data_IF_105830669860
#
_entry.id   IF_105830669860
#
_cell.length_a   1.000
_cell.length_b   1.000
_cell.length_c   1.000
_cell.angle_alpha   90.00
_cell.angle_beta   90.00
_cell.angle_gamma   90.00
#
_symmetry.space_group_name_H-M   'P 1'
#
loop_
_entity.id
_entity.type
_entity.pdbx_description
1 polymer ?
#
# COMPACT_ATOMS: atom_id res chain seq x y z
N UNK A 1 -59.87 55.46 18.03
CA UNK A 1 -60.01 55.60 19.53
C UNK A 1 -59.03 54.97 20.23
N UNK A 2 -57.39 55.60 20.50
CA UNK A 2 -57.10 56.27 21.52
C UNK A 2 -56.74 54.98 22.31
N UNK A 3 -55.40 54.63 22.89
CA UNK A 3 -54.15 55.49 23.38
C UNK A 3 -54.31 55.09 25.30
N UNK A 4 -52.72 54.79 25.49
CA UNK A 4 -52.18 54.39 27.04
C UNK A 4 -51.98 53.49 27.56
N UNK A 5 -50.86 53.07 28.10
CA UNK A 5 -49.43 54.07 28.22
C UNK A 5 -48.37 52.85 28.63
N UNK A 6 -47.15 53.03 28.54
CA UNK A 6 -45.77 52.73 28.82
C UNK A 6 -45.92 52.06 30.16
N UNK A 7 -44.19 51.55 30.65
CA UNK A 7 -43.23 52.11 30.14
C UNK A 7 -41.94 51.13 30.75
N UNK A 8 -40.57 50.77 30.57
CA UNK A 8 -39.17 50.35 31.40
C UNK A 8 -38.84 49.66 30.42
N UNK A 9 -37.61 50.15 29.94
CA UNK A 9 -36.27 49.96 29.46
C UNK A 9 -35.38 49.05 30.27
N UNK A 10 -34.47 48.31 29.80
CA UNK A 10 -32.93 49.08 30.04
C UNK A 10 -32.24 47.94 28.95
N UNK A 11 -31.45 48.91 28.20
CA UNK A 11 -30.44 48.02 27.11
C UNK A 11 -28.88 48.99 27.42
N UNK A 12 -27.97 48.11 27.68
CA UNK A 12 -26.38 48.36 28.34
C UNK A 12 -25.77 47.19 27.39
N UNK A 13 -25.21 47.76 26.50
CA UNK A 13 -23.81 48.41 26.13
C UNK A 13 -22.30 47.83 26.61
N UNK A 14 -21.39 47.41 25.78
CA UNK A 14 -20.47 47.55 25.29
C UNK A 14 -19.57 47.65 27.00
N UNK A 15 -18.65 46.97 26.65
CA UNK A 15 -17.10 47.39 27.36
C UNK A 15 -16.04 46.59 26.65
N UNK A 16 -15.46 47.21 25.72
CA UNK A 16 -14.52 46.99 24.52
C UNK A 16 -13.05 47.15 26.03
N UNK A 17 -11.99 46.11 25.94
CA UNK A 17 -11.11 46.54 26.67
C UNK A 17 -10.30 46.99 26.06
N UNK A 18 -9.71 48.31 26.41
CA UNK A 18 -8.50 49.12 25.79
C UNK A 18 -7.26 48.24 26.70
N UNK A 19 -6.40 48.64 25.63
CA UNK A 19 -4.79 48.08 25.86
C UNK A 19 -3.94 49.55 27.11
N UNK A 20 -3.10 49.23 27.42
CA UNK A 20 -2.43 49.92 28.09
C UNK A 20 -1.00 49.80 27.37
N UNK A 21 -0.54 50.78 26.65
CA UNK A 21 0.75 51.47 26.24
C UNK A 21 1.55 51.44 27.75
N UNK A 22 2.82 50.66 27.38
CA UNK A 22 4.32 50.78 27.96
C UNK A 22 4.89 50.15 29.43
N UNK A 23 5.09 49.27 29.60
CA UNK A 23 6.52 48.76 30.24
C UNK A 23 7.25 47.96 29.45
N UNK A 24 8.77 47.73 29.42
CA UNK A 24 9.68 47.42 29.10
C UNK A 24 10.39 46.00 29.70
N UNK A 25 10.53 44.45 28.82
CA UNK A 25 11.25 43.89 28.55
C UNK A 25 11.90 43.02 30.12
N UNK A 26 11.01 41.74 30.58
CA UNK A 26 12.44 40.50 30.91
C UNK A 26 11.95 39.77 29.92
N UNK A 27 13.35 38.76 29.24
CA UNK A 27 13.35 37.50 28.62
C UNK A 27 13.29 36.29 29.39
N UNK A 28 12.35 35.30 29.13
CA UNK A 28 12.22 34.23 29.55
C UNK A 28 12.54 33.10 28.33
N UNK A 29 13.42 32.01 28.41
CA UNK A 29 13.70 31.50 27.09
C UNK A 29 12.49 30.66 27.05
N UNK A 30 12.19 30.53 25.58
CA UNK A 30 11.50 29.55 25.35
C UNK A 30 11.68 27.97 25.53
N UNK A 31 10.42 26.88 26.06
CA UNK A 31 11.00 25.53 25.91
C UNK A 31 9.55 25.10 25.18
N UNK A 32 9.44 25.32 24.07
CA UNK A 32 8.47 24.35 23.23
C UNK A 32 9.23 22.71 22.96
N UNK A 33 8.71 21.54 24.16
CA UNK A 33 8.88 20.53 24.07
C UNK A 33 7.47 20.32 22.65
N UNK A 34 8.75 20.46 21.55
CA UNK A 34 7.77 19.50 20.57
C UNK A 34 8.28 18.02 20.84
N UNK A 35 7.06 17.37 21.07
CA UNK A 35 7.08 15.66 21.47
C UNK A 35 7.17 15.09 19.55
N UNK A 36 8.30 15.21 19.26
CA UNK A 36 8.78 14.51 18.33
C UNK A 36 7.83 12.79 18.50
N UNK A 37 7.17 12.26 17.45
CA UNK A 37 6.03 11.48 17.76
C UNK A 37 7.35 10.38 16.79
N UNK A 38 8.16 9.62 17.79
CA UNK A 38 9.12 8.64 17.00
C UNK A 38 8.89 7.89 16.30
N UNK A 39 8.89 7.52 15.37
CA UNK A 39 8.77 6.88 14.59
C UNK A 39 9.17 5.28 15.37
N UNK A 40 7.93 4.54 15.54
CA UNK A 40 7.72 3.27 15.69
C UNK A 40 8.96 2.68 15.07
N UNK A 41 9.86 1.43 15.38
CA UNK A 41 10.52 0.70 14.34
C UNK A 41 9.77 0.38 13.25
N UNK A 42 9.91 0.66 12.08
CA UNK A 42 10.22 0.46 10.37
C UNK A 42 9.40 -1.01 10.16
N UNK A 43 7.65 -0.32 10.02
CA UNK A 43 7.14 -1.00 9.15
C UNK A 43 7.59 -1.34 7.29
N UNK A 44 8.09 -2.22 7.24
CA UNK A 44 9.03 -2.55 6.16
C UNK A 44 8.01 -1.90 4.94
N UNK A 45 8.60 -0.88 4.60
CA UNK A 45 7.91 0.13 3.37
C UNK A 45 7.45 -1.48 2.09
N UNK A 46 6.22 -1.45 1.52
CA UNK A 46 5.85 -2.16 0.61
C UNK A 46 6.36 -2.12 -0.46
N UNK A 47 6.96 -3.58 -1.05
CA UNK A 47 8.15 -3.66 -1.77
C UNK A 47 7.16 -3.05 -2.86
N UNK A 48 7.63 -2.37 -3.99
CA UNK A 48 6.89 -2.16 -5.34
C UNK A 48 7.32 -3.43 -6.00
N UNK A 49 6.16 -4.08 -6.60
CA UNK A 49 5.74 -5.35 -7.18
C UNK A 49 6.73 -4.83 -8.72
N UNK A 50 7.22 -5.23 -9.04
CA UNK A 50 7.57 -5.51 -11.07
C UNK A 50 7.42 -6.67 -11.61
N UNK A 51 6.66 -6.97 -12.81
CA UNK A 51 6.67 -7.57 -14.40
C UNK A 51 8.05 -8.25 -13.92
N UNK A 52 8.08 -9.66 -14.12
CA UNK A 52 9.69 -10.18 -15.02
C UNK A 52 9.81 -10.20 -16.16
N UNK A 53 10.78 -9.68 -17.07
CA UNK A 53 10.54 -10.06 -18.31
C UNK A 53 10.40 -11.44 -18.60
N UNK A 54 9.28 -11.33 -19.65
CA UNK A 54 8.87 -12.69 -20.38
C UNK A 54 8.24 -12.19 -21.79
N UNK A 55 8.23 -13.29 -22.31
CA UNK A 55 7.41 -12.71 -23.63
C UNK A 55 6.08 -13.21 -23.80
N UNK A 56 4.88 -12.81 -24.34
CA UNK A 56 3.30 -12.95 -24.35
C UNK A 56 2.39 -13.07 -23.41
N UNK A 57 2.26 -11.30 -22.64
CA UNK A 57 1.24 -10.88 -21.83
C UNK A 57 0.84 -9.58 -21.43
N UNK A 58 -0.10 -9.66 -20.90
CA UNK A 58 -0.89 -8.11 -21.40
C UNK A 58 -0.33 -7.46 -19.87
N UNK A 59 0.27 -6.55 -20.05
CA UNK A 59 1.08 -5.92 -18.46
C UNK A 59 -0.20 -4.93 -18.25
N UNK A 60 -0.58 -5.30 -16.95
CA UNK A 60 -1.27 -3.94 -16.32
C UNK A 60 -1.28 -3.35 -15.15
N UNK A 61 -1.38 -2.24 -15.24
CA UNK A 61 -1.22 -0.94 -14.42
C UNK A 61 -2.03 -0.45 -13.88
N UNK A 62 -2.32 -0.32 -12.87
CA UNK A 62 -3.64 0.57 -11.80
C UNK A 62 -3.06 1.75 -11.43
N UNK A 63 -4.13 2.60 -11.13
CA UNK A 63 -4.46 3.86 -10.47
C UNK A 63 -5.46 4.00 -9.83
N UNK A 64 -4.75 4.23 -8.49
CA UNK A 64 -5.88 4.83 -7.79
C UNK A 64 -5.79 6.44 -7.15
N UNK A 65 -6.60 7.00 -6.58
CA UNK A 65 -6.21 8.75 -6.33
C UNK A 65 -5.94 8.56 -4.85
N UNK A 66 -4.32 9.09 -4.35
CA UNK A 66 -4.14 9.54 -2.89
C UNK A 66 -4.86 10.56 -2.01
N UNK A 67 -4.60 11.68 -2.71
CA UNK A 67 -5.70 13.00 -2.57
C UNK A 67 -6.51 13.93 -3.55
N UNK A 68 -5.81 13.97 -4.90
CA UNK A 68 -6.50 14.19 -5.59
C UNK A 68 -7.31 13.27 -7.02
N UNK A 69 -8.29 13.56 -7.37
CA UNK A 69 -9.46 13.18 -8.14
C UNK A 69 -8.57 12.53 -9.51
N UNK A 70 -9.15 11.53 -10.00
CA UNK A 70 -8.25 10.62 -11.57
C UNK A 70 -8.84 11.70 -12.49
N UNK A 71 -7.35 12.49 -13.20
CA UNK A 71 -7.59 13.55 -14.05
C UNK A 71 -6.67 12.35 -15.26
N UNK A 72 -7.89 11.59 -15.92
CA UNK A 72 -7.98 10.36 -16.52
C UNK A 72 -7.25 11.06 -18.21
N UNK A 73 -7.91 11.86 -18.54
CA UNK A 73 -7.27 12.69 -19.89
C UNK A 73 -5.70 13.39 -19.55
N UNK A 74 -5.27 14.01 -18.71
CA UNK A 74 -3.70 14.17 -18.33
C UNK A 74 -3.01 12.79 -18.28
N UNK A 75 -3.93 11.81 -17.26
CA UNK A 75 -2.74 10.77 -17.28
C UNK A 75 -2.70 9.71 -18.53
N UNK A 76 -3.74 9.92 -19.44
CA UNK A 76 -3.51 9.55 -20.50
C UNK A 76 -2.53 10.03 -21.68
N UNK A 77 -2.50 11.46 -22.06
CA UNK A 77 -1.78 12.79 -22.22
C UNK A 77 -0.38 12.21 -21.78
N UNK A 78 0.40 11.97 -20.84
CA UNK A 78 1.48 12.02 -20.39
C UNK A 78 1.70 10.58 -20.42
N UNK A 79 1.21 9.20 -20.44
CA UNK A 79 1.59 7.84 -20.52
C UNK A 79 1.81 7.50 -22.05
N UNK A 80 0.71 8.30 -22.92
CA UNK A 80 1.44 8.21 -24.61
C UNK A 80 2.17 8.65 -24.96
N UNK A 81 2.84 10.24 -24.38
CA UNK A 81 4.06 10.72 -24.58
C UNK A 81 5.00 10.34 -24.06
N UNK A 82 4.94 9.90 -23.07
CA UNK A 82 6.36 8.94 -22.31
C UNK A 82 6.72 7.42 -22.21
N UNK A 83 5.26 6.59 -22.94
CA UNK A 83 5.32 5.01 -23.15
C UNK A 83 4.49 4.67 -24.42
N UNK A 84 5.34 4.10 -25.11
CA UNK A 84 5.08 3.98 -26.52
C UNK A 84 4.36 2.49 -26.70
N UNK A 85 4.27 1.93 -25.28
CA UNK A 85 3.84 0.63 -25.78
C UNK A 85 2.31 0.18 -24.55
N UNK A 86 1.71 1.92 -24.33
CA UNK A 86 0.53 1.72 -23.74
C UNK A 86 -0.66 1.68 -24.69
N UNK A 87 -1.05 0.29 -24.92
CA UNK A 87 -2.05 -0.15 -26.11
C UNK A 87 -3.42 0.26 -25.39
N UNK A 88 -4.10 0.12 -23.81
CA UNK A 88 -4.92 0.75 -23.49
C UNK A 88 -5.24 1.28 -22.41
N UNK A 89 -6.00 2.74 -22.29
CA UNK A 89 -6.26 3.46 -20.97
C UNK A 89 -7.57 3.00 -20.58
N UNK A 90 -7.75 2.26 -19.42
CA UNK A 90 -9.68 2.43 -19.47
C UNK A 90 -10.12 2.72 -17.87
N UNK A 91 -10.87 3.53 -18.11
CA UNK A 91 -11.53 4.14 -16.63
C UNK A 91 -12.28 3.19 -15.65
N UNK A 92 -12.16 2.16 -14.70
CA UNK A 92 -12.74 1.10 -14.44
C UNK A 92 -13.78 1.36 -13.42
N UNK A 93 -13.51 2.48 -12.53
CA UNK A 93 -14.57 2.99 -11.57
C UNK A 93 -14.04 4.40 -11.14
N UNK A 94 -15.06 5.11 -10.44
CA UNK A 94 -14.69 6.59 -10.15
C UNK A 94 -13.24 6.92 -9.36
N UNK A 95 -12.64 5.81 -8.66
CA UNK A 95 -11.44 5.91 -8.60
C UNK A 95 -10.62 4.86 -9.01
N UNK A 96 -10.89 4.40 -9.74
CA UNK A 96 -9.60 3.54 -10.67
C UNK A 96 -9.75 3.52 -12.02
N UNK A 97 -8.18 3.18 -12.49
CA UNK A 97 -8.26 3.53 -13.77
C UNK A 97 -7.16 2.16 -14.43
N UNK A 98 -7.56 1.60 -14.66
CA UNK A 98 -6.56 0.32 -15.66
C UNK A 98 -5.74 0.91 -16.64
N UNK A 99 -4.35 0.37 -16.49
CA UNK A 99 -3.76 1.16 -18.31
C UNK A 99 -2.90 -1.01 -18.45
N UNK A 100 -3.28 -1.11 -20.13
CA UNK A 100 -2.37 -2.07 -20.70
C UNK A 100 -1.95 -1.49 -21.22
N UNK A 101 -0.11 -2.23 -21.26
CA UNK A 101 1.15 -2.24 -21.92
C UNK A 101 1.02 -3.64 -22.63
N UNK A 102 2.17 -3.28 -24.05
CA UNK A 102 2.39 -4.85 -24.84
C UNK A 102 3.80 -5.05 -23.82
N UNK A 103 4.85 -4.27 -22.78
CA UNK A 103 5.87 -4.70 -22.47
C UNK A 103 6.10 -4.12 -21.15
N UNK A 104 6.75 -5.46 -20.26
CA UNK A 104 6.91 -5.21 -19.32
C UNK A 104 7.78 -3.96 -18.44
N UNK A 105 9.00 -3.74 -19.66
CA UNK A 105 9.58 -2.64 -19.08
C UNK A 105 8.87 -1.46 -18.64
N UNK A 106 7.93 -1.04 -19.85
CA UNK A 106 7.30 0.11 -19.06
C UNK A 106 6.53 0.33 -18.38
N UNK A 107 5.38 -1.14 -18.35
CA UNK A 107 4.85 -1.19 -16.73
C UNK A 107 5.49 -0.93 -15.31
N UNK A 108 7.13 -1.54 -15.56
CA UNK A 108 7.32 -1.33 -14.67
C UNK A 108 7.98 -0.50 -14.18
N UNK A 109 8.59 0.74 -15.50
CA UNK A 109 8.72 1.92 -15.28
C UNK A 109 7.51 2.99 -15.13
N UNK A 110 6.37 2.69 -15.07
CA UNK A 110 5.36 3.32 -14.58
C UNK A 110 4.76 3.57 -13.44
N UNK A 111 5.07 2.42 -12.79
CA UNK A 111 4.84 1.81 -11.16
C UNK A 111 5.52 2.74 -10.17
N UNK A 112 7.04 2.92 -10.98
CA UNK A 112 7.88 3.84 -10.16
C UNK A 112 8.07 5.00 -10.64
N UNK A 113 7.20 6.07 -11.82
CA UNK A 113 7.47 7.16 -12.48
C UNK A 113 7.37 8.42 -11.20
N UNK A 114 8.18 8.80 -11.13
CA UNK A 114 7.43 10.48 -10.17
C UNK A 114 6.35 10.92 -10.58
N UNK A 115 6.29 11.17 -11.48
CA UNK A 115 5.26 11.88 -12.17
C UNK A 115 4.34 11.72 -12.03
N UNK A 116 3.50 10.21 -11.51
CA UNK A 116 2.47 9.74 -11.22
C UNK A 116 2.21 9.28 -9.48
N UNK A 117 3.22 8.67 -9.68
CA UNK A 117 3.41 7.84 -7.79
C UNK A 117 3.74 9.47 -6.59
N UNK A 118 3.33 10.23 -7.45
CA UNK A 118 3.31 11.73 -6.15
C UNK A 118 2.14 11.66 -6.02
N UNK A 119 1.24 11.99 -7.17
CA UNK A 119 -0.48 11.94 -7.11
C UNK A 119 -1.29 10.86 -6.89
N UNK A 120 -0.92 9.88 -7.20
CA UNK A 120 -1.65 8.73 -7.18
C UNK A 120 -0.98 7.40 -6.54
N UNK A 121 -1.54 6.64 -6.05
CA UNK A 121 -1.29 5.11 -5.99
C UNK A 121 -1.36 4.36 -7.55
N UNK A 122 0.39 4.19 -7.76
CA UNK A 122 0.36 3.09 -8.80
C UNK A 122 0.97 1.67 -8.70
N UNK A 123 0.05 0.89 -8.81
CA UNK A 123 0.60 -0.73 -8.81
C UNK A 123 0.43 -1.68 -9.67
N UNK A 124 1.29 -2.62 -9.66
CA UNK A 124 1.04 -3.63 -10.62
C UNK A 124 0.39 -4.47 -9.00
N UNK A 125 -0.99 -5.45 -9.76
CA UNK A 125 -1.75 -6.45 -9.37
C UNK A 125 -1.14 -7.18 -8.79
N UNK A 126 -0.76 -8.18 -7.67
CA UNK A 126 0.05 -9.40 -6.42
C UNK A 126 -0.65 -10.98 -7.74
N UNK A 127 -1.52 -10.79 -8.01
CA UNK A 127 -1.83 -11.87 -8.97
C UNK A 127 -1.17 -12.24 -9.92
N UNK A 128 -0.58 -11.00 -10.69
CA UNK A 128 0.09 -10.89 -11.74
C UNK A 128 1.69 -11.79 -11.77
N UNK A 129 2.18 -11.19 -10.59
CA UNK A 129 3.58 -11.23 -10.52
C UNK A 129 3.90 -12.18 -9.06
N UNK A 130 2.83 -12.94 -8.09
CA UNK A 130 3.29 -12.62 -7.14
C UNK A 130 2.31 -14.78 -7.12
N UNK A 131 2.96 -15.16 -6.23
CA UNK A 131 1.86 -16.41 -5.58
C UNK A 131 1.61 -16.53 -4.20
N UNK A 132 0.62 -16.17 -3.54
CA UNK A 132 0.91 -16.08 -1.89
C UNK A 132 0.26 -17.75 -1.51
N UNK A 133 0.94 -18.03 -0.18
CA UNK A 133 0.76 -19.51 -0.04
C UNK A 133 1.07 -19.37 2.24
N UNK A 134 0.17 -20.50 2.76
CA UNK A 134 0.49 -20.76 3.63
C UNK A 134 1.29 -22.10 3.81
N UNK A 135 2.70 -21.71 4.92
CA UNK A 135 3.14 -22.86 5.79
C UNK A 135 3.15 -23.01 7.36
N UNK A 136 2.44 -24.31 7.79
CA UNK A 136 2.29 -24.09 8.85
C UNK A 136 3.24 -25.60 9.79
N UNK A 137 4.49 -25.63 10.30
CA UNK A 137 5.30 -26.76 10.47
C UNK A 137 6.11 -25.99 12.19
N UNK A 138 6.05 -27.06 12.84
CA UNK A 138 6.14 -26.75 13.56
C UNK A 138 8.11 -27.09 14.13
N UNK A 139 8.82 -25.98 14.40
CA UNK A 139 10.17 -25.36 14.50
C UNK A 139 10.98 -25.04 13.48
N UNK A 140 9.79 -24.33 12.05
CA UNK A 140 10.77 -23.97 11.64
C UNK A 140 10.84 -22.07 11.76
N UNK A 141 11.46 -21.29 11.80
CA UNK A 141 11.55 -19.63 11.68
C UNK A 141 11.64 -19.02 10.23
N UNK A 142 11.27 -18.13 10.56
CA UNK A 142 10.94 -16.90 9.28
C UNK A 142 11.96 -17.02 8.39
N UNK A 143 13.07 -16.88 9.19
CA UNK A 143 14.18 -16.72 8.55
C UNK A 143 14.74 -18.23 7.76
N UNK A 144 14.18 -19.54 8.52
CA UNK A 144 14.42 -20.88 7.58
C UNK A 144 13.33 -21.03 6.64
N UNK A 145 12.57 -20.02 6.54
CA UNK A 145 11.01 -20.16 5.68
C UNK A 145 11.71 -19.13 4.11
N UNK A 146 12.06 -18.50 4.43
CA UNK A 146 12.48 -17.26 3.61
C UNK A 146 14.02 -18.01 2.58
N UNK A 147 14.66 -18.49 3.12
CA UNK A 147 15.32 -19.58 2.47
C UNK A 147 15.25 -20.73 1.81
N UNK A 148 13.90 -20.98 2.18
CA UNK A 148 13.45 -22.07 1.28
C UNK A 148 12.69 -22.18 0.34
N UNK A 149 12.30 -22.83 -0.79
CA UNK A 149 11.45 -22.71 -1.91
C UNK A 149 10.37 -23.27 -2.18
N UNK A 150 9.29 -22.90 -3.27
CA UNK A 150 8.18 -23.49 -3.57
C UNK A 150 8.30 -24.41 -4.64
N UNK A 151 7.45 -25.67 -4.64
CA UNK A 151 7.21 -26.88 -5.45
C UNK A 151 5.87 -26.90 -5.82
N UNK A 152 6.02 -26.92 -7.25
CA UNK A 152 4.87 -27.31 -7.65
C UNK A 152 4.48 -28.58 -7.61
N UNK A 153 3.36 -29.16 -7.55
CA UNK A 153 2.95 -30.76 -7.58
C UNK A 153 3.12 -31.77 -9.03
N UNK A 154 3.41 -30.14 -9.74
CA UNK A 154 3.52 -30.86 -11.39
C UNK A 154 5.36 -31.09 -11.22
N UNK A 155 5.83 -32.06 -11.18
CA UNK A 155 7.60 -31.97 -11.35
C UNK A 155 8.05 -31.43 -12.92
N UNK A 156 7.56 -31.14 -13.57
CA UNK A 156 8.22 -30.49 -14.87
C UNK A 156 8.54 -28.93 -14.28
N UNK A 157 7.88 -28.31 -13.44
CA UNK A 157 7.64 -27.04 -13.42
C UNK A 157 9.10 -27.14 -12.11
N UNK A 158 9.64 -25.87 -12.53
CA UNK A 158 10.84 -24.91 -11.63
C UNK A 158 10.37 -24.74 -10.62
N UNK A 159 11.30 -24.47 -9.89
CA UNK A 159 10.89 -24.12 -8.42
C UNK A 159 10.76 -22.78 -8.38
N UNK A 160 10.06 -21.93 -7.15
CA UNK A 160 9.96 -20.59 -6.95
C UNK A 160 10.35 -20.07 -5.75
N UNK A 161 11.07 -19.08 -5.78
CA UNK A 161 11.88 -18.31 -4.58
C UNK A 161 10.32 -18.09 -3.95
N UNK A 162 11.25 -18.18 -2.23
CA UNK A 162 10.48 -17.35 -1.30
C UNK A 162 10.90 -15.96 -1.41
N UNK A 163 9.76 -14.82 -1.27
CA UNK A 163 10.55 -13.29 -1.82
C UNK A 163 10.19 -12.51 -0.16
N UNK A 164 8.65 -13.04 0.73
CA UNK A 164 8.50 -12.64 1.55
C UNK A 164 7.88 -13.90 2.42
N UNK A 165 7.86 -13.18 4.04
CA UNK A 165 7.55 -14.24 4.54
C UNK A 165 6.82 -13.33 6.02
N UNK A 166 5.98 -14.18 6.60
CA UNK A 166 5.44 -12.69 7.38
C UNK A 166 4.81 -14.40 8.67
N UNK A 167 5.33 -13.77 10.00
CA UNK A 167 4.71 -14.82 10.66
C UNK A 167 3.16 -14.50 11.01
N UNK A 168 2.54 -15.80 11.24
CA UNK A 168 0.73 -15.50 11.62
C UNK A 168 0.67 -15.25 12.87
N UNK A 169 -0.27 -14.76 13.39
CA UNK A 169 -0.69 -15.21 14.80
C UNK A 169 -2.05 -15.07 15.08
N UNK A 170 -2.69 -15.37 16.15
CA UNK A 170 -3.55 -15.81 16.71
C UNK A 170 -4.54 -14.49 17.41
N UNK A 171 -5.38 -13.70 17.76
CA UNK A 171 -6.09 -13.42 19.16
C UNK A 171 -5.93 -14.14 19.84
N UNK A 172 -5.56 -13.61 21.34
CA UNK A 172 -5.70 -14.36 22.65
C UNK A 172 -6.72 -13.64 23.21
N UNK A 173 -7.52 -13.86 24.21
CA UNK A 173 -8.75 -13.03 25.19
C UNK A 173 -9.28 -12.56 24.42
N UNK A 174 -10.76 -11.53 25.28
CA UNK A 174 -11.96 -10.85 24.65
C UNK A 174 -12.00 -9.46 25.12
N UNK A 175 -12.61 -8.80 24.53
CA UNK A 175 -12.98 -7.14 24.25
C UNK A 175 -11.70 -6.48 23.87
N UNK A 176 -11.43 -5.56 25.05
CA UNK A 176 -10.03 -4.52 24.46
C UNK A 176 -8.88 -5.08 25.28
N UNK A 177 -8.59 -6.63 25.33
CA UNK A 177 -7.68 -7.02 26.15
C UNK A 177 -7.12 -8.24 25.07
N UNK A 178 -7.84 -7.98 23.41
CA UNK A 178 -6.71 -8.82 22.38
C UNK A 178 -5.32 -8.90 22.45
N UNK A 179 -4.48 -9.83 22.49
CA UNK A 179 -3.09 -9.49 22.32
C UNK A 179 -3.02 -10.94 21.00
N UNK A 180 -1.72 -10.08 19.93
CA UNK A 180 -1.39 -11.06 19.28
C UNK A 180 -0.80 -12.32 19.92
N UNK A 181 -0.76 -13.09 19.47
CA UNK A 181 0.13 -14.27 19.80
C UNK A 181 0.36 -15.33 18.91
N UNK A 182 1.61 -14.90 18.26
CA UNK A 182 2.75 -15.81 17.13
C UNK A 182 2.41 -17.00 17.41
N UNK A 183 1.86 -17.35 16.19
CA UNK A 183 1.79 -18.97 15.58
C UNK A 183 2.92 -19.80 14.89
N UNK A 184 2.92 -20.87 14.72
CA UNK A 184 3.81 -21.90 14.18
C UNK A 184 3.14 -21.96 12.83
N UNK A 185 2.69 -20.65 11.77
CA UNK A 185 2.20 -20.94 10.78
C UNK A 185 2.58 -19.41 9.81
N UNK A 186 2.86 -19.50 8.86
CA UNK A 186 3.94 -18.42 8.23
C UNK A 186 3.21 -18.06 6.52
N UNK A 187 2.71 -16.73 6.63
CA UNK A 187 2.02 -16.34 5.30
C UNK A 187 3.58 -16.22 4.23
N UNK A 188 4.04 -16.96 2.83
CA UNK A 188 4.95 -16.69 2.34
C UNK A 188 4.59 -16.51 0.93
N UNK A 189 5.27 -15.57 0.56
CA UNK A 189 5.08 -14.29 -1.15
C UNK A 189 6.00 -15.72 -1.70
N UNK A 190 5.62 -15.80 -2.62
CA UNK A 190 6.60 -16.62 -4.09
C UNK A 190 6.82 -15.62 -5.21
N UNK A 191 7.62 -15.40 -6.13
CA UNK A 191 7.92 -14.65 -7.09
C UNK A 191 7.03 -15.34 -8.29
N UNK A 192 6.43 -14.96 -8.97
CA UNK A 192 5.87 -15.37 -10.11
C UNK A 192 7.27 -15.27 -11.56
N UNK A 193 7.36 -16.51 -12.48
CA UNK A 193 8.23 -16.73 -12.96
C UNK A 193 7.30 -16.77 -14.57
N UNK A 194 8.16 -16.43 -15.62
CA UNK A 194 7.85 -15.84 -16.74
C UNK A 194 7.41 -17.15 -17.68
N UNK A 195 6.28 -18.03 -18.38
CA UNK A 195 5.88 -18.09 -19.31
C UNK A 195 4.84 -19.38 -18.76
N UNK A 196 3.95 -19.05 -17.74
CA UNK A 196 3.24 -19.71 -16.73
C UNK A 196 1.32 -19.29 -16.41
N UNK A 197 1.82 -18.60 -17.83
CA UNK A 197 -0.11 -17.68 -17.69
C UNK A 197 -1.57 -18.45 -17.69
N UNK A 198 -1.54 -19.36 -18.60
CA UNK A 198 -2.84 -19.98 -18.23
C UNK A 198 -2.46 -21.47 -17.62
N UNK A 199 -1.45 -22.12 -17.02
CA UNK A 199 -1.22 -22.84 -16.35
C UNK A 199 -1.24 -22.76 -15.02
N UNK A 200 -1.22 -20.66 -14.37
CA UNK A 200 -1.01 -20.62 -12.93
C UNK A 200 -2.16 -20.15 -12.05
N UNK A 201 -3.39 -20.38 -12.67
CA UNK A 201 -4.46 -20.71 -11.87
C UNK A 201 -4.56 -21.78 -11.21
N UNK A 202 -4.43 -22.73 -12.35
CA UNK A 202 -4.56 -24.11 -11.59
C UNK A 202 -3.31 -24.51 -10.76
N UNK A 203 -2.21 -23.84 -11.39
CA UNK A 203 -0.81 -24.46 -10.19
C UNK A 203 -0.92 -23.66 -8.60
N UNK A 204 -1.42 -22.51 -8.36
CA UNK A 204 -1.59 -21.78 -7.44
C UNK A 204 -2.36 -23.38 -6.61
N UNK A 205 -3.48 -23.78 -7.18
CA UNK A 205 -4.18 -25.15 -6.09
C UNK A 205 -3.27 -26.29 -5.96
N UNK A 206 -2.12 -26.14 -7.30
CA UNK A 206 -0.91 -27.27 -6.96
C UNK A 206 0.51 -26.90 -6.47
N UNK A 207 0.71 -25.35 -5.67
CA UNK A 207 2.08 -25.41 -4.79
C UNK A 207 1.59 -26.41 -3.95
N UNK A 208 3.02 -26.96 -3.69
CA UNK A 208 3.08 -27.47 -2.26
C UNK A 208 4.09 -26.98 -1.12
N UNK A 209 4.03 -26.99 0.07
CA UNK A 209 4.56 -26.29 0.83
C UNK A 209 6.03 -26.14 1.00
N UNK A 210 6.96 -25.11 1.54
CA UNK A 210 8.19 -25.01 1.74
C UNK A 210 9.09 -25.94 1.83
N UNK A 211 9.72 -26.19 0.97
CA UNK A 211 11.07 -27.24 1.75
C UNK A 211 12.37 -26.78 1.50
N UNK A 212 13.56 -26.79 2.42
CA UNK A 212 14.35 -26.76 2.60
C UNK A 212 15.51 -27.20 1.46
N UNK A 213 16.50 -26.66 0.95
CA UNK A 213 17.27 -26.84 -0.03
C UNK A 213 18.47 -27.54 0.46
N UNK A 214 18.70 -28.78 0.13
CA UNK A 214 19.34 -29.25 0.56
C UNK A 214 20.88 -28.82 0.10
N UNK A 215 22.21 -29.11 1.19
CA UNK A 215 23.18 -28.49 0.97
C UNK A 215 24.41 -29.49 0.12
N UNK A 216 24.29 -28.86 -1.16
CA UNK A 216 25.52 -29.66 -2.09
C UNK A 216 26.85 -29.61 -1.52
#
# INVERSE_FOLDING_TARGET
MADRGREGGNVTKESVWEKPDGFQAEKQPATDKKVEKSSEPGQPTPRVRKYHDHPGGQWVVFFRPKSMPLNVMRIAADLEKNYSGVTEVTKLHRNKLRVALDNAKEANGIVCDPKFCVDYLVWIPARSVEIDGVVSEEHLTVQQVLKGVGLFKRKNLPTVQVIEVRQMGSSDGDGENKKFVPTNSYRVTFAKKAGTHQGFLQQQDDLRQVRRKSPD
#
